data_IF_759840424083
#
_entry.id   IF_759840424083
#
_cell.length_a   1.000
_cell.length_b   1.000
_cell.length_c   1.000
_cell.angle_alpha   90.00
_cell.angle_beta   90.00
_cell.angle_gamma   90.00
#
_symmetry.space_group_name_H-M   'P 1'
#
loop_
_entity.id
_entity.type
_entity.pdbx_description
1 polymer ?
#
# COMPACT_ATOMS: atom_id res chain seq x y z
N UNK A 1 -26.35 -73.56 -19.32
CA UNK A 1 -24.97 -73.15 -19.80
C UNK A 1 -24.83 -71.40 -19.66
N UNK A 2 -24.24 -71.37 -18.46
CA UNK A 2 -23.56 -70.26 -18.15
C UNK A 2 -22.58 -69.54 -19.01
N UNK A 3 -23.27 -68.48 -19.72
CA UNK A 3 -22.58 -67.74 -20.67
C UNK A 3 -22.09 -66.76 -19.90
N UNK A 4 -20.07 -67.45 -19.88
CA UNK A 4 -18.92 -66.26 -19.54
C UNK A 4 -18.83 -64.96 -20.12
N UNK A 5 -19.02 -64.05 -19.59
CA UNK A 5 -19.21 -62.82 -20.19
C UNK A 5 -17.52 -62.52 -20.78
N UNK A 6 -17.45 -62.11 -21.60
CA UNK A 6 -16.31 -62.07 -22.03
C UNK A 6 -15.12 -60.77 -21.28
N UNK A 7 -14.11 -61.73 -20.09
CA UNK A 7 -13.09 -60.99 -19.51
C UNK A 7 -12.94 -59.78 -19.79
N UNK A 8 -12.66 -59.49 -20.96
CA UNK A 8 -11.98 -58.73 -22.04
C UNK A 8 -12.79 -57.29 -21.21
N UNK A 9 -14.22 -56.94 -21.27
CA UNK A 9 -15.46 -56.29 -21.24
C UNK A 9 -15.37 -55.66 -19.85
N UNK A 10 -15.00 -56.58 -18.85
CA UNK A 10 -14.59 -56.10 -17.50
C UNK A 10 -13.70 -55.17 -16.57
N UNK A 11 -11.81 -56.09 -17.73
CA UNK A 11 -11.07 -55.04 -17.37
C UNK A 11 -11.06 -54.20 -17.80
N UNK A 12 -11.31 -53.39 -19.29
CA UNK A 12 -11.61 -52.27 -19.96
C UNK A 12 -12.38 -50.83 -19.23
N UNK A 13 -13.11 -51.48 -18.30
CA UNK A 13 -13.91 -50.83 -17.53
C UNK A 13 -13.20 -50.68 -16.13
N UNK A 14 -12.76 -51.17 -15.97
CA UNK A 14 -11.57 -50.75 -14.46
C UNK A 14 -10.46 -50.18 -14.82
N UNK A 15 -9.64 -50.34 -16.31
CA UNK A 15 -8.50 -49.85 -16.81
C UNK A 15 -8.88 -47.79 -16.63
N UNK A 16 -10.16 -47.84 -17.80
CA UNK A 16 -10.91 -46.13 -17.31
C UNK A 16 -11.35 -45.88 -16.52
N UNK A 17 -11.67 -46.65 -15.10
CA UNK A 17 -11.79 -45.74 -14.36
C UNK A 17 -11.10 -45.71 -13.48
N UNK A 18 -9.96 -46.22 -13.06
CA UNK A 18 -8.74 -45.72 -12.87
C UNK A 18 -7.89 -44.67 -13.63
N UNK A 19 -7.92 -44.72 -14.57
CA UNK A 19 -7.36 -43.37 -15.46
C UNK A 19 -7.99 -42.06 -14.98
N UNK A 20 -9.66 -42.53 -15.03
CA UNK A 20 -10.46 -41.26 -14.97
C UNK A 20 -9.97 -40.69 -13.63
N UNK A 21 -9.58 -41.25 -12.16
CA UNK A 21 -9.45 -41.05 -11.40
C UNK A 21 -8.39 -40.25 -11.19
N UNK A 22 -6.93 -40.97 -11.80
CA UNK A 22 -5.86 -40.27 -11.76
C UNK A 22 -6.09 -38.87 -13.02
N UNK A 23 -6.51 -38.69 -13.71
CA UNK A 23 -6.90 -37.36 -14.45
C UNK A 23 -7.69 -36.54 -13.58
N UNK A 24 -8.99 -36.88 -12.66
CA UNK A 24 -9.35 -35.92 -12.17
C UNK A 24 -8.36 -35.72 -10.61
N UNK A 25 -8.01 -36.60 -10.17
CA UNK A 25 -6.64 -36.07 -9.08
C UNK A 25 -5.97 -34.86 -9.70
N UNK A 26 -5.34 -35.39 -11.13
CA UNK A 26 -4.21 -34.43 -11.66
C UNK A 26 -4.60 -33.20 -11.92
N UNK A 27 -6.04 -32.66 -12.54
CA UNK A 27 -6.49 -31.68 -12.69
C UNK A 27 -6.42 -30.90 -11.58
N UNK A 28 -6.74 -31.70 -10.47
CA UNK A 28 -7.08 -30.97 -9.29
C UNK A 28 -6.19 -30.50 -8.87
N UNK A 29 -5.20 -31.01 -8.82
CA UNK A 29 -3.84 -30.73 -8.28
C UNK A 29 -3.28 -29.43 -9.03
N UNK A 30 -3.81 -29.45 -10.19
CA UNK A 30 -3.23 -28.24 -11.27
C UNK A 30 -3.94 -27.51 -10.90
N UNK A 31 -5.11 -27.19 -10.57
CA UNK A 31 -6.48 -26.27 -10.30
C UNK A 31 -6.15 -25.90 -8.71
N UNK A 32 -5.31 -26.87 -7.84
CA UNK A 32 -5.18 -26.11 -7.10
C UNK A 32 -4.16 -25.51 -6.94
N UNK A 33 -2.82 -25.92 -7.59
CA UNK A 33 -1.82 -24.53 -7.45
C UNK A 33 -1.96 -23.31 -8.35
N UNK A 34 -2.97 -23.16 -9.26
CA UNK A 34 -3.23 -22.34 -10.10
C UNK A 34 -3.49 -20.95 -9.31
N UNK A 35 -4.96 -22.01 -8.35
CA UNK A 35 -5.07 -20.78 -7.36
C UNK A 35 -4.64 -20.47 -6.49
N UNK A 36 -3.87 -20.89 -5.68
CA UNK A 36 -2.72 -20.74 -4.92
C UNK A 36 -2.31 -19.79 -5.47
N UNK A 37 -1.31 -19.67 -5.89
CA UNK A 37 -0.34 -18.86 -7.14
C UNK A 37 -1.35 -17.72 -7.54
N UNK A 38 -2.67 -17.85 -7.62
CA UNK A 38 -3.28 -16.39 -8.12
C UNK A 38 -3.91 -16.17 -7.16
N UNK A 39 -4.31 -16.44 -5.81
CA UNK A 39 -4.18 -15.40 -4.55
C UNK A 39 -3.04 -15.21 -3.97
N UNK A 40 -2.34 -15.46 -3.72
CA UNK A 40 -0.65 -15.31 -3.97
C UNK A 40 -0.49 -13.68 -4.15
N UNK A 41 -0.48 -13.79 -5.90
CA UNK A 41 -0.40 -12.58 -6.58
C UNK A 41 -1.08 -11.50 -6.38
N UNK A 42 -2.38 -11.94 -6.36
CA UNK A 42 -3.14 -10.76 -6.09
C UNK A 42 -2.91 -10.07 -4.31
N UNK A 43 -2.64 -11.09 -3.48
CA UNK A 43 -2.33 -10.72 -2.10
C UNK A 43 -1.51 -9.26 -2.33
N UNK A 44 -0.17 -10.24 -2.78
CA UNK A 44 1.01 -9.24 -2.72
C UNK A 44 0.66 -8.05 -3.71
N UNK A 45 0.02 -8.23 -4.37
CA UNK A 45 -0.21 -6.39 -5.34
C UNK A 45 -1.09 -5.31 -4.58
N UNK A 46 -2.11 -6.20 -3.49
CA UNK A 46 -3.03 -5.48 -2.89
C UNK A 46 -1.86 -4.92 -1.62
N UNK A 47 -1.30 -5.60 -0.84
CA UNK A 47 0.21 -5.42 -0.04
C UNK A 47 0.72 -3.58 -0.54
N UNK A 48 1.61 -4.33 -2.12
CA UNK A 48 1.86 -2.98 -2.83
C UNK A 48 1.30 -1.75 -3.30
N UNK A 49 -0.08 -1.94 -3.58
CA UNK A 49 -0.97 -0.85 -3.51
C UNK A 49 -0.83 -0.24 -2.07
N UNK A 50 -1.36 -0.81 -1.42
CA UNK A 50 -1.16 -0.06 -0.13
C UNK A 50 -0.42 0.98 0.57
N UNK A 51 0.61 0.04 0.64
CA UNK A 51 2.15 0.58 0.91
C UNK A 51 2.64 1.83 -0.07
N UNK A 52 1.98 1.64 -1.25
CA UNK A 52 2.16 2.99 -2.25
C UNK A 52 0.82 4.17 -2.10
N UNK A 53 0.13 3.71 -1.48
CA UNK A 53 -1.21 4.65 -1.10
C UNK A 53 -0.46 5.25 0.36
N UNK A 54 0.03 4.76 1.05
CA UNK A 54 0.44 5.12 2.48
C UNK A 54 1.21 5.55 1.96
N UNK A 55 2.84 5.87 1.14
CA UNK A 55 3.43 6.76 0.55
C UNK A 55 3.20 8.81 0.28
N UNK A 56 2.00 8.31 -0.34
CA UNK A 56 1.29 9.27 -1.19
C UNK A 56 0.79 9.70 -0.34
N UNK A 57 0.19 9.60 0.74
CA UNK A 57 -0.56 10.12 1.90
C UNK A 57 0.45 10.79 2.80
N UNK A 58 1.51 10.68 3.08
CA UNK A 58 2.72 10.96 3.79
C UNK A 58 3.64 12.26 2.86
N UNK A 59 3.35 11.62 1.75
CA UNK A 59 3.92 13.27 1.03
C UNK A 59 2.81 13.85 0.71
N UNK A 60 1.58 14.32 0.59
CA UNK A 60 0.74 14.70 0.75
C UNK A 60 0.90 15.72 2.35
N UNK A 61 1.01 14.84 2.90
CA UNK A 61 0.94 15.92 4.58
C UNK A 61 2.34 16.39 4.51
N UNK A 62 3.88 16.22 4.04
CA UNK A 62 4.67 16.87 3.80
C UNK A 62 4.38 18.03 3.31
N UNK A 63 3.86 17.86 2.25
CA UNK A 63 3.82 18.89 0.76
C UNK A 63 2.81 20.27 1.37
N UNK A 64 1.47 19.48 2.45
CA UNK A 64 1.07 20.49 3.34
C UNK A 64 1.68 21.38 4.48
N UNK A 65 2.55 20.58 5.09
CA UNK A 65 3.56 21.46 6.12
C UNK A 65 4.30 22.36 5.45
N UNK A 66 4.74 21.95 4.44
CA UNK A 66 5.76 23.18 3.62
C UNK A 66 5.06 24.32 2.96
N UNK A 67 4.05 23.76 2.23
CA UNK A 67 3.00 24.79 2.28
C UNK A 67 2.70 25.91 3.08
N UNK A 68 2.66 25.31 4.18
CA UNK A 68 1.49 25.79 5.56
C UNK A 68 3.27 26.51 5.62
N UNK A 69 4.45 26.22 6.16
CA UNK A 69 5.21 26.86 6.18
C UNK A 69 5.72 28.33 5.43
N UNK A 70 5.91 27.87 4.47
CA UNK A 70 6.42 29.15 3.34
C UNK A 70 5.45 30.16 3.30
N UNK A 71 4.10 29.82 3.28
CA UNK A 71 2.87 30.92 3.39
C UNK A 71 3.27 31.66 5.29
N UNK A 72 3.42 31.11 6.20
CA UNK A 72 4.34 31.88 7.28
C UNK A 72 5.31 32.15 7.27
N UNK A 73 6.35 32.23 6.56
CA UNK A 73 7.26 33.15 6.26
C UNK A 73 7.15 34.32 5.21
N UNK A 74 6.44 34.10 4.37
CA UNK A 74 5.44 35.36 3.54
C UNK A 74 4.99 36.24 4.06
N UNK A 75 4.31 35.53 4.87
CA UNK A 75 3.45 36.02 5.99
C UNK A 75 4.68 37.05 6.74
N UNK A 76 5.77 36.87 7.29
CA UNK A 76 6.62 37.35 8.04
C UNK A 76 7.09 38.47 6.68
N UNK A 77 7.31 38.58 6.35
CA UNK A 77 8.01 39.24 5.08
C UNK A 77 6.73 40.48 4.40
N UNK A 78 5.78 39.90 4.13
CA UNK A 78 4.74 40.73 4.35
C UNK A 78 3.99 42.10 4.89
N UNK A 79 4.04 41.35 6.02
CA UNK A 79 3.97 41.71 7.58
C UNK A 79 4.64 43.06 7.61
N UNK A 80 6.08 42.34 7.90
CA UNK A 80 7.04 43.97 7.74
C UNK A 80 6.70 45.14 6.87
N UNK A 81 6.55 44.68 5.49
CA UNK A 81 6.06 45.46 4.19
C UNK A 81 5.21 46.67 4.93
N UNK A 82 3.75 46.10 5.28
CA UNK A 82 3.12 46.88 5.44
C UNK A 82 3.03 47.94 6.83
N UNK A 83 4.14 46.93 8.25
CA UNK A 83 4.51 47.44 8.86
C UNK A 83 5.13 48.77 8.71
N UNK A 84 5.74 49.05 7.94
CA UNK A 84 7.12 49.98 7.21
C UNK A 84 6.39 51.19 6.54
N UNK A 85 5.51 50.57 5.08
CA UNK A 85 4.81 50.90 4.16
C UNK A 85 3.64 52.24 5.15
N UNK A 86 2.92 51.48 5.72
CA UNK A 86 1.61 51.86 6.38
C UNK A 86 1.73 52.54 7.40
N UNK A 87 2.32 51.68 8.69
CA UNK A 87 2.72 52.59 10.22
C UNK A 87 3.89 53.22 10.06
N UNK A 88 4.80 53.30 9.20
CA UNK A 88 6.31 54.16 9.50
C UNK A 88 6.78 52.92 10.21
N UNK A 89 6.91 51.97 10.70
CA UNK A 89 7.34 51.46 11.66
C UNK A 89 9.05 51.11 11.07
N UNK A 90 9.90 51.40 12.24
CA UNK A 90 11.33 50.62 11.70
C UNK A 90 11.77 49.63 12.35
N UNK A 91 12.11 48.47 11.75
CA UNK A 91 12.77 47.48 12.40
C UNK A 91 13.64 48.01 12.89
N UNK A 92 13.95 47.32 14.35
CA UNK A 92 14.92 47.54 15.21
C UNK A 92 16.32 47.06 14.85
N UNK A 93 17.78 47.90 15.34
CA UNK A 93 18.80 47.49 14.67
C UNK A 93 19.46 46.05 15.23
N UNK A 94 18.46 45.38 15.95
CA UNK A 94 19.57 44.02 16.97
C UNK A 94 18.03 43.21 17.00
N UNK A 95 18.12 41.72 16.81
CA UNK A 95 17.61 40.95 17.25
C UNK A 95 17.40 41.27 18.40
N UNK A 96 15.46 41.03 18.90
CA UNK A 96 14.95 40.52 20.33
C UNK A 96 16.42 39.53 21.23
N UNK A 97 17.06 39.77 21.95
CA UNK A 97 17.57 38.84 23.43
C UNK A 97 16.62 37.82 23.78
N UNK A 98 16.37 36.75 23.80
CA UNK A 98 15.50 35.68 24.38
C UNK A 98 16.47 35.87 25.69
N UNK A 99 15.40 36.64 26.73
CA UNK A 99 15.65 36.21 28.43
C UNK A 99 15.50 34.88 28.49
N UNK A 100 16.31 33.93 28.80
CA UNK A 100 15.71 32.39 29.69
C UNK A 100 15.60 32.87 31.09
N UNK A 101 13.92 32.75 31.84
CA UNK A 101 13.64 32.53 32.78
C UNK A 101 13.88 31.97 33.93
N UNK A 102 15.53 31.83 34.30
CA UNK A 102 15.93 30.59 35.30
C UNK A 102 14.53 30.92 36.43
N UNK A 103 13.69 29.56 36.09
CA UNK A 103 13.30 29.21 37.47
C UNK A 103 13.75 28.38 38.04
N UNK A 104 14.56 29.46 39.12
CA UNK A 104 14.81 29.27 40.67
C UNK A 104 13.34 28.72 41.53
N UNK A 105 13.28 27.11 41.65
CA UNK A 105 12.60 26.65 42.85
C UNK A 105 13.07 25.21 43.10
#
# INVERSE_FOLDING_TARGET
MEAKEPTALVQQRSLLNRWSIFALVFVSAISTVLYVSNVIGVKKLLVESDVLQKRIDSLRTVNESLRTESYRLQSADRITRIAQERLGLIPPPQAPTVLEEKTKR
#
